data_IF_083173625796
#
_entry.id   IF_083173625796
#
_cell.length_a   1.000
_cell.length_b   1.000
_cell.length_c   1.000
_cell.angle_alpha   90.00
_cell.angle_beta   90.00
_cell.angle_gamma   90.00
#
_symmetry.space_group_name_H-M   'P 1'
#
loop_
_entity.id
_entity.type
_entity.pdbx_description
1 polymer ?
#
# COMPACT_ATOMS: atom_id res chain seq x y z
N UNK A 1 32.68 4.32 20.24
CA UNK A 1 32.35 4.38 20.97
C UNK A 1 31.50 3.58 20.12
N UNK A 2 31.42 3.93 20.57
CA UNK A 2 30.73 3.84 21.04
C UNK A 2 30.73 3.36 20.77
N UNK A 3 30.44 4.02 21.19
CA UNK A 3 30.53 3.63 20.85
C UNK A 3 30.09 3.09 21.35
N UNK A 4 29.89 3.04 21.77
CA UNK A 4 29.70 3.04 22.44
C UNK A 4 29.12 3.46 22.14
N UNK A 5 29.34 3.31 22.45
CA UNK A 5 28.44 3.38 22.92
C UNK A 5 28.18 2.78 22.54
N UNK A 6 28.02 2.88 21.95
CA UNK A 6 26.75 2.85 21.61
C UNK A 6 26.15 2.42 21.95
N UNK A 7 25.98 2.27 22.15
CA UNK A 7 24.38 2.17 22.05
C UNK A 7 23.61 3.02 21.88
N UNK A 8 23.26 3.53 21.94
CA UNK A 8 22.02 3.58 21.19
C UNK A 8 21.37 3.63 20.56
N UNK A 9 21.37 4.10 20.29
CA UNK A 9 20.98 3.99 18.12
C UNK A 9 20.16 3.17 17.86
N UNK A 10 20.60 2.15 18.68
CA UNK A 10 20.18 1.04 18.05
C UNK A 10 19.04 0.28 17.97
N UNK A 11 18.75 0.92 19.70
CA UNK A 11 17.52 0.41 19.45
C UNK A 11 16.61 1.30 18.77
N UNK A 12 16.49 2.11 18.28
CA UNK A 12 15.63 3.11 17.36
C UNK A 12 15.43 2.44 15.86
N UNK A 13 16.82 2.03 15.53
CA UNK A 13 15.88 1.30 14.01
C UNK A 13 15.34 -0.05 14.55
N UNK A 14 15.68 -0.46 15.82
CA UNK A 14 14.54 -1.95 15.68
C UNK A 14 13.23 -1.52 15.73
N UNK A 15 12.70 0.14 16.24
CA UNK A 15 11.54 0.30 16.47
C UNK A 15 10.74 0.64 14.76
N UNK A 16 11.64 1.55 14.06
CA UNK A 16 11.84 1.70 13.00
C UNK A 16 11.49 0.86 12.02
N UNK A 17 11.96 -0.42 11.95
CA UNK A 17 12.51 -1.25 10.30
C UNK A 17 11.59 -1.79 9.99
N UNK A 18 10.68 -1.84 10.47
CA UNK A 18 9.41 -2.86 9.86
C UNK A 18 8.85 -2.70 8.73
N UNK A 19 9.00 -2.01 8.34
CA UNK A 19 8.80 -1.33 6.64
C UNK A 19 9.87 -1.37 5.48
N UNK A 20 9.98 -1.39 4.34
CA UNK A 20 10.88 -1.62 3.52
C UNK A 20 10.99 -0.27 3.20
N UNK A 21 12.26 0.55 3.61
CA UNK A 21 12.27 1.40 3.17
C UNK A 21 11.89 2.28 1.34
N UNK A 22 12.41 1.27 0.25
CA UNK A 22 12.62 1.66 -1.19
C UNK A 22 11.17 1.69 -1.35
N UNK A 23 10.25 0.65 -1.17
CA UNK A 23 8.53 0.41 -1.05
C UNK A 23 7.96 2.27 -0.64
N UNK A 24 8.58 2.59 0.69
CA UNK A 24 7.87 3.43 1.38
C UNK A 24 8.58 4.51 0.14
N UNK A 25 9.22 4.75 -0.05
CA UNK A 25 9.89 6.09 -0.52
C UNK A 25 8.82 6.02 -2.16
N UNK A 26 8.85 4.75 -2.80
CA UNK A 26 7.93 4.61 -4.24
C UNK A 26 6.64 4.99 -3.50
N UNK A 27 6.48 4.91 -2.60
CA UNK A 27 4.63 5.30 -1.67
C UNK A 27 4.93 6.77 -1.99
N UNK A 28 5.57 7.67 -1.64
CA UNK A 28 5.75 9.02 -1.53
C UNK A 28 5.89 9.75 -2.51
N UNK A 29 6.55 8.99 -3.64
CA UNK A 29 6.67 9.36 -4.74
C UNK A 29 5.35 9.53 -5.62
N UNK A 30 4.48 8.73 -5.61
CA UNK A 30 3.03 8.00 -5.90
C UNK A 30 1.85 9.50 -5.22
N UNK A 31 2.34 9.13 -3.84
CA UNK A 31 1.15 10.44 -3.58
C UNK A 31 1.62 12.00 -3.48
N UNK A 32 2.99 12.09 -3.96
CA UNK A 32 3.55 13.40 -4.31
C UNK A 32 3.10 13.85 -5.72
N UNK A 33 3.01 12.92 -6.73
CA UNK A 33 3.27 13.30 -7.90
C UNK A 33 2.13 12.67 -8.87
N UNK A 34 1.30 11.80 -8.19
CA UNK A 34 0.38 11.02 -8.82
C UNK A 34 0.34 10.54 -10.03
N UNK A 35 1.92 9.53 -10.30
CA UNK A 35 2.10 8.99 -11.24
C UNK A 35 1.88 7.17 -10.69
N UNK A 36 1.20 6.67 -11.33
CA UNK A 36 0.95 5.60 -11.00
C UNK A 36 1.92 4.52 -11.37
N UNK A 37 2.42 3.44 -10.42
CA UNK A 37 3.45 2.45 -10.66
C UNK A 37 2.62 1.35 -10.43
N UNK A 38 2.76 -0.06 -11.55
CA UNK A 38 2.34 -1.37 -11.77
C UNK A 38 2.98 -1.91 -10.53
N UNK A 39 2.83 -2.75 -9.71
CA UNK A 39 3.63 -3.04 -8.55
C UNK A 39 2.86 -4.56 -8.54
N UNK A 40 3.09 -5.54 -7.94
CA UNK A 40 2.93 -6.67 -7.09
C UNK A 40 3.79 -6.65 -5.59
N UNK A 41 2.94 -7.13 -4.84
CA UNK A 41 3.34 -6.98 -3.56
C UNK A 41 2.19 -8.99 -3.04
N UNK A 42 3.30 -8.77 -1.85
CA UNK A 42 3.74 -10.09 -1.14
C UNK A 42 3.44 -9.53 0.33
N UNK A 43 2.03 -10.45 0.69
CA UNK A 43 1.44 -10.00 1.84
C UNK A 43 1.17 -11.32 2.68
N UNK A 44 1.97 -11.63 3.41
CA UNK A 44 1.07 -13.01 4.23
C UNK A 44 0.96 -13.86 3.48
N UNK A 45 1.93 -14.79 2.20
CA UNK A 45 1.65 -15.70 1.61
C UNK A 45 0.49 -15.42 0.70
N UNK A 46 -0.11 -13.71 0.54
CA UNK A 46 -0.86 -13.35 -0.70
C UNK A 46 -0.04 -13.00 -2.00
N UNK A 47 -0.29 -12.87 -2.87
CA UNK A 47 0.08 -12.44 -3.82
C UNK A 47 -0.33 -11.11 -4.35
N UNK A 48 -0.47 -10.08 -3.91
CA UNK A 48 -1.61 -9.10 -4.78
C UNK A 48 -0.79 -7.80 -6.22
N UNK A 49 -1.28 -7.81 -7.11
CA UNK A 49 -1.04 -7.15 -8.44
C UNK A 49 -1.71 -6.22 -8.48
N UNK A 50 -1.51 -4.84 -8.85
CA UNK A 50 -2.13 -3.48 -9.07
C UNK A 50 -1.41 -2.71 -9.46
N UNK A 51 -1.92 -1.61 -9.66
CA UNK A 51 -1.39 0.09 -9.90
C UNK A 51 -1.45 0.79 -8.31
N UNK A 52 0.04 0.80 -8.18
CA UNK A 52 0.21 2.42 -6.92
C UNK A 52 -0.59 3.59 -7.60
N UNK A 53 -1.28 3.60 -6.27
CA UNK A 53 -2.14 4.95 -6.60
C UNK A 53 -1.85 6.40 -5.42
N UNK A 54 -2.05 7.48 -5.49
CA UNK A 54 -2.30 7.96 -4.36
C UNK A 54 -3.91 7.50 -3.68
N UNK A 55 -2.87 7.93 -1.79
CA UNK A 55 -3.81 8.12 -1.21
C UNK A 55 -5.47 8.61 -1.40
N UNK A 56 -5.39 9.81 -1.69
CA UNK A 56 -6.10 10.67 -1.99
C UNK A 56 -7.31 10.27 -3.20
N UNK A 57 -6.67 9.40 -3.98
CA UNK A 57 -7.41 8.79 -5.18
C UNK A 57 -8.16 7.68 -4.91
N UNK A 58 -7.60 7.15 -4.20
CA UNK A 58 -8.20 5.79 -3.42
C UNK A 58 -9.26 5.96 -2.11
N UNK A 59 -9.01 7.15 -1.52
CA UNK A 59 -10.31 7.78 -0.72
C UNK A 59 -11.53 8.68 -1.73
N UNK A 60 -10.76 8.84 -2.62
CA UNK A 60 -11.98 10.05 -3.16
C UNK A 60 -12.86 8.37 -3.88
N UNK A 61 -12.09 7.92 -4.68
CA UNK A 61 -12.70 7.02 -5.72
C UNK A 61 -13.82 6.04 -4.48
N UNK A 62 -13.31 5.15 -3.53
CA UNK A 62 -14.19 4.52 -2.81
C UNK A 62 -15.14 5.19 -2.15
N UNK A 63 -15.26 6.53 -1.56
CA UNK A 63 -15.89 7.32 -0.91
C UNK A 63 -17.17 7.20 -1.66
N UNK A 64 -16.86 7.48 -3.28
CA UNK A 64 -17.64 8.29 -4.00
C UNK A 64 -18.23 7.09 -4.76
N UNK A 65 -17.51 6.15 -5.05
CA UNK A 65 -18.51 4.69 -5.48
C UNK A 65 -19.13 3.52 -4.77
N UNK A 66 -18.57 3.52 -3.69
CA UNK A 66 -19.03 2.80 -2.87
C UNK A 66 -19.71 2.93 -1.99
N UNK A 67 -19.57 4.09 -1.15
CA UNK A 67 -20.47 4.30 -0.40
C UNK A 67 -20.88 5.52 -0.65
N UNK A 68 -21.32 5.95 -1.46
CA UNK A 68 -21.60 7.46 -2.05
C UNK A 68 -22.97 8.08 -1.79
N UNK A 69 -23.85 7.75 -1.03
CA UNK A 69 -24.87 8.37 -0.56
C UNK A 69 -25.08 8.43 0.89
N UNK A 70 -24.07 7.80 1.66
CA UNK A 70 -23.34 8.43 3.47
C UNK A 70 -23.02 9.54 3.44
N UNK A 71 -23.33 10.76 3.23
CA UNK A 71 -22.27 11.72 3.81
C UNK A 71 -21.32 10.99 5.01
N UNK A 72 -21.87 10.53 6.06
CA UNK A 72 -21.87 10.18 7.46
C UNK A 72 -20.28 9.55 6.92
N UNK A 73 -20.89 8.31 5.77
CA UNK A 73 -19.34 7.80 5.76
C UNK A 73 -18.73 8.76 4.83
N UNK A 74 -18.71 9.11 3.85
CA UNK A 74 -18.21 10.11 3.39
C UNK A 74 -17.50 10.77 4.14
N UNK A 75 -17.36 11.12 5.46
CA UNK A 75 -17.10 11.64 5.87
C UNK A 75 -15.97 11.78 7.02
N UNK A 76 -16.37 9.99 7.27
CA UNK A 76 -15.74 9.43 8.06
C UNK A 76 -14.20 8.75 7.45
N UNK A 77 -14.21 8.70 5.92
CA UNK A 77 -13.14 8.68 4.67
C UNK A 77 -12.20 9.75 5.15
N UNK A 78 -12.61 10.98 4.65
CA UNK A 78 -12.44 12.03 4.45
C UNK A 78 -11.05 12.67 5.78
N UNK A 79 -11.80 12.37 6.87
CA UNK A 79 -11.85 12.72 8.53
C UNK A 79 -10.33 12.00 9.30
N UNK A 80 -10.51 10.63 8.35
CA UNK A 80 -9.73 9.34 8.86
C UNK A 80 -8.08 10.19 8.21
N UNK A 81 -8.09 10.64 7.13
CA UNK A 81 -6.71 10.86 7.02
C UNK A 81 -5.84 11.68 7.13
N UNK A 82 -4.94 11.51 7.04
CA UNK A 82 -3.89 12.05 7.90
C UNK A 82 -2.52 11.98 7.86
N UNK A 83 -2.27 14.04 6.83
CA UNK A 83 -1.12 13.99 6.21
C UNK A 83 0.57 13.22 6.81
N UNK A 84 0.26 12.91 8.26
CA UNK A 84 1.51 12.49 8.81
C UNK A 84 1.49 11.13 8.57
N UNK A 85 0.53 10.18 7.83
CA UNK A 85 0.86 8.89 8.16
C UNK A 85 0.29 8.33 7.03
N UNK A 86 -0.07 9.03 5.97
CA UNK A 86 -0.85 8.65 4.85
C UNK A 86 0.68 7.76 3.83
N UNK A 87 1.83 8.02 3.77
CA UNK A 87 2.73 6.98 3.40
C UNK A 87 3.37 5.83 3.76
N UNK A 88 2.23 5.63 5.39
CA UNK A 88 2.52 4.34 6.11
C UNK A 88 1.86 3.36 5.51
N UNK A 89 0.62 4.00 4.57
CA UNK A 89 -0.13 3.10 3.76
C UNK A 89 0.04 3.20 2.27
N UNK A 90 -0.45 1.49 1.91
CA UNK A 90 -0.04 1.43 0.07
C UNK A 90 -1.67 1.06 -0.29
N UNK A 91 -1.96 1.85 -1.15
CA UNK A 91 -3.13 1.92 -1.95
C UNK A 91 -3.15 1.13 -3.45
N UNK A 92 -3.82 0.54 -3.65
CA UNK A 92 -3.53 -0.24 -5.40
C UNK A 92 -5.33 -0.26 -5.34
N UNK A 93 -5.30 -0.20 -6.99
CA UNK A 93 -6.74 0.04 -8.08
C UNK A 93 -6.19 -1.29 -9.12
N UNK A 94 -7.34 -1.78 -9.13
CA UNK A 94 -7.42 -2.76 -10.35
C UNK A 94 -6.37 -3.81 -9.68
N UNK A 95 -7.22 -4.30 -8.36
CA UNK A 95 -5.99 -4.79 -7.68
C UNK A 95 -6.69 -6.72 -8.18
N UNK A 96 -5.83 -7.70 -8.02
CA UNK A 96 -5.47 -8.87 -8.97
C UNK A 96 -4.66 -9.19 -7.77
N UNK A 97 -5.67 -10.67 -7.00
CA UNK A 97 -5.43 -11.72 -5.89
C UNK A 97 -4.80 -12.84 -6.90
N UNK A 98 -3.77 -13.16 -6.59
CA UNK A 98 -3.27 -14.27 -7.17
C UNK A 98 -3.43 -15.91 -5.91
N UNK A 99 -3.70 -16.63 -6.42
CA UNK A 99 -3.81 -17.99 -5.41
C UNK A 99 -2.85 -19.02 -6.04
N UNK A 100 -2.64 -20.19 -5.33
CA UNK A 100 -1.48 -21.16 -5.96
C UNK A 100 -2.59 -22.12 -6.93
N UNK A 101 -3.90 -22.21 -6.20
CA UNK A 101 -4.22 -22.81 -7.29
C UNK A 101 -5.46 -22.90 -7.91
N UNK A 102 -5.74 -21.34 -8.79
CA UNK A 102 -6.69 -20.90 -9.62
C UNK A 102 -6.08 -19.40 -9.45
N UNK A 103 -5.72 -19.03 -10.79
CA UNK A 103 -5.43 -17.53 -10.56
C UNK A 103 -7.22 -17.16 -10.64
N UNK A 104 -7.47 -16.41 -9.84
CA UNK A 104 -8.40 -15.58 -9.90
C UNK A 104 -8.36 -14.53 -10.16
N UNK A 105 -8.68 -14.10 -11.85
CA UNK A 105 -9.04 -13.36 -12.13
C UNK A 105 -10.77 -11.85 -11.22
N UNK A 106 -10.61 -12.24 -10.01
CA UNK A 106 -11.85 -10.98 -9.92
C UNK A 106 -11.31 -9.99 -10.55
N UNK A 107 -12.30 -9.47 -10.98
CA UNK A 107 -13.47 -8.16 -11.82
C UNK A 107 -11.80 -6.94 -11.40
N UNK A 108 -12.01 -6.56 -12.34
CA UNK A 108 -10.36 -5.33 -12.45
C UNK A 108 -11.07 -4.35 -11.46
N UNK A 109 -12.05 -4.02 -10.68
CA UNK A 109 -12.09 -2.87 -10.17
C UNK A 109 -12.09 -3.08 -8.82
N UNK A 110 -10.70 -3.73 -7.87
CA UNK A 110 -10.90 -4.04 -6.92
C UNK A 110 -10.22 -2.85 -6.20
N UNK A 111 -10.68 -2.19 -5.08
CA UNK A 111 -9.75 -1.42 -4.72
C UNK A 111 -8.73 -1.64 -3.38
N UNK A 112 -7.92 -1.59 -3.18
CA UNK A 112 -7.61 -2.44 -1.69
C UNK A 112 -6.08 -1.13 -1.09
N UNK A 113 -6.40 -1.43 0.33
CA UNK A 113 -5.63 -0.47 0.99
C UNK A 113 -5.03 -1.35 2.13
N UNK A 114 -3.99 -1.13 2.17
CA UNK A 114 -2.59 -2.00 3.28
C UNK A 114 -2.03 -1.27 4.14
N UNK A 115 -1.55 -1.83 5.37
CA UNK A 115 -0.35 -1.12 5.78
C UNK A 115 0.98 -1.37 5.40
N UNK A 116 1.72 -0.50 4.78
CA UNK A 116 3.25 -0.78 4.50
C UNK A 116 3.95 -2.21 5.10
N UNK A 117 4.03 -1.73 6.62
CA UNK A 117 4.66 -2.52 7.38
C UNK A 117 4.47 -4.05 7.15
N UNK A 118 2.90 -4.54 6.67
CA UNK A 118 2.50 -5.67 6.69
C UNK A 118 2.90 -5.89 5.18
N UNK A 119 3.83 -5.57 4.23
CA UNK A 119 4.24 -5.94 3.31
C UNK A 119 4.92 -6.64 3.08
N UNK A 120 5.18 -7.93 2.71
CA UNK A 120 6.84 -9.05 3.28
C UNK A 120 7.97 -8.22 1.88
N UNK A 121 7.22 -8.29 0.91
CA UNK A 121 8.25 -8.04 -0.69
C UNK A 121 7.46 -7.76 -1.58
N UNK A 122 8.19 -6.82 -2.68
CA UNK A 122 7.40 -6.32 -3.86
C UNK A 122 7.86 -6.94 -4.89
N UNK A 123 7.38 -6.60 -6.69
CA UNK A 123 8.57 -6.08 -7.64
C UNK A 123 7.50 -5.09 -8.67
N UNK A 124 8.35 -4.63 -9.04
CA UNK A 124 7.54 -3.29 -9.80
C UNK A 124 7.62 -4.16 -10.71
N UNK A 125 6.20 -4.03 -11.57
CA UNK A 125 5.62 -4.20 -12.72
C UNK A 125 4.28 -5.76 -12.18
N UNK A 126 3.65 -6.11 -13.20
CA UNK A 126 2.78 -6.73 -12.92
C UNK A 126 3.10 -8.47 -12.98
N UNK A 127 2.96 -9.52 -11.63
CA UNK A 127 3.09 -10.53 -12.50
C UNK A 127 2.01 -11.17 -13.14
N UNK A 128 2.79 -11.76 -14.47
CA UNK A 128 1.87 -12.70 -15.29
C UNK A 128 2.38 -14.26 -14.96
N UNK A 129 1.19 -14.74 -15.24
CA UNK A 129 1.65 -16.51 -15.10
C UNK A 129 1.27 -16.67 -16.24
N UNK A 130 2.18 -17.63 -16.87
CA UNK A 130 2.27 -18.14 -18.10
C UNK A 130 2.31 -19.89 -17.43
N UNK A 131 1.35 -20.76 -18.51
CA UNK A 131 0.87 -21.97 -18.77
C UNK A 131 2.13 -22.57 -19.72
#
# INVERSE_FOLDING_TARGET
MTHENLPFSIEQFHVKSDSDLLLKELTQYVNKTYHEISITIFVQGIVISGLLIPDIEYIDTVSGEYIGVSEDLVSIFWSSRDDSTKDDYIHLKNATFHSDVTPTTINSKVYWRGRLSSIDGFVVGKLVIRE
#
